data_IF_391090590372
#
_entry.id   IF_391090590372
#
_cell.length_a   1.000
_cell.length_b   1.000
_cell.length_c   1.000
_cell.angle_alpha   90.00
_cell.angle_beta   90.00
_cell.angle_gamma   90.00
#
_symmetry.space_group_name_H-M   'P 1'
#
loop_
_entity.id
_entity.type
_entity.pdbx_description
1 polymer ?
#
# COMPACT_ATOMS: atom_id res chain seq x y z
N UNK A 1 6.63 -12.16 5.24
CA UNK A 1 5.74 -12.45 4.01
C UNK A 1 6.22 -14.26 4.16
N UNK A 2 5.11 -14.89 3.56
CA UNK A 2 5.48 -16.21 3.35
C UNK A 2 5.13 -15.85 1.37
N UNK A 3 6.33 -15.91 0.95
CA UNK A 3 6.90 -15.26 -0.81
C UNK A 3 7.41 -16.60 -1.58
N UNK A 4 7.63 -17.39 -2.21
CA UNK A 4 8.30 -18.00 -3.30
C UNK A 4 8.69 -17.74 -4.24
N UNK A 5 9.69 -17.70 -4.74
CA UNK A 5 10.22 -17.31 -6.02
C UNK A 5 10.01 -18.69 -6.55
N UNK A 6 9.61 -18.50 -8.14
CA UNK A 6 9.17 -20.01 -9.12
C UNK A 6 9.60 -19.83 -10.26
N UNK A 7 10.40 -20.67 -11.05
CA UNK A 7 10.98 -20.32 -12.45
C UNK A 7 10.99 -19.11 -12.98
N UNK A 8 12.14 -19.05 -12.03
CA UNK A 8 13.15 -17.87 -12.79
C UNK A 8 13.85 -18.12 -14.10
N UNK A 9 13.55 -16.98 -15.10
CA UNK A 9 13.68 -16.96 -16.60
C UNK A 9 14.04 -15.67 -17.24
N UNK A 10 14.42 -15.61 -17.75
CA UNK A 10 14.84 -14.15 -19.14
C UNK A 10 13.78 -14.39 -19.88
N UNK A 11 12.54 -12.88 -20.26
CA UNK A 11 11.98 -12.85 -21.29
C UNK A 11 12.61 -11.48 -21.54
N UNK A 12 12.78 -11.22 -22.87
CA UNK A 12 13.27 -9.64 -23.71
C UNK A 12 14.11 -9.12 -23.01
N UNK A 13 15.20 -9.77 -22.46
CA UNK A 13 16.24 -9.14 -21.95
C UNK A 13 16.24 -8.49 -20.59
N UNK A 14 15.12 -9.38 -20.07
CA UNK A 14 14.38 -8.42 -18.51
C UNK A 14 14.48 -10.27 -17.59
N UNK A 15 15.28 -10.15 -16.40
CA UNK A 15 14.77 -11.25 -15.42
C UNK A 15 13.09 -11.39 -15.24
N UNK A 16 12.61 -12.49 -15.12
CA UNK A 16 11.29 -12.33 -14.83
C UNK A 16 10.74 -13.80 -14.14
N UNK A 17 9.81 -13.99 -13.21
CA UNK A 17 9.62 -14.91 -12.48
C UNK A 17 8.16 -15.41 -11.93
N UNK A 18 8.03 -16.50 -11.76
CA UNK A 18 6.78 -16.39 -10.89
C UNK A 18 6.60 -16.24 -9.62
N UNK A 19 5.56 -15.85 -9.28
CA UNK A 19 6.17 -15.74 -7.46
C UNK A 19 4.51 -16.75 -6.43
N UNK A 20 4.89 -17.27 -5.66
CA UNK A 20 3.92 -17.89 -4.79
C UNK A 20 3.73 -16.91 -3.60
N UNK A 21 2.44 -16.34 -3.60
CA UNK A 21 2.08 -15.51 -2.24
C UNK A 21 1.16 -16.39 -0.87
N UNK A 22 1.52 -16.78 -0.26
CA UNK A 22 0.76 -17.23 0.95
C UNK A 22 0.16 -16.55 2.28
N UNK A 23 -1.02 -16.35 2.76
CA UNK A 23 -1.42 -15.75 3.71
C UNK A 23 -0.30 -15.92 5.21
N UNK A 24 0.08 -14.53 5.24
CA UNK A 24 0.66 -15.27 6.49
C UNK A 24 1.06 -14.07 8.21
N UNK A 25 1.49 -14.08 9.12
CA UNK A 25 1.66 -13.44 10.16
C UNK A 25 2.73 -12.41 9.98
N UNK A 26 2.71 -11.34 9.12
CA UNK A 26 3.48 -9.85 9.17
C UNK A 26 3.81 -9.64 10.60
N UNK A 27 5.05 -9.46 10.37
CA UNK A 27 6.04 -8.13 11.68
C UNK A 27 6.56 -6.91 10.91
N UNK A 28 6.04 -6.25 12.01
CA UNK A 28 7.21 -4.88 11.39
C UNK A 28 8.56 -4.91 11.43
N UNK A 29 8.82 -4.40 10.45
CA UNK A 29 10.01 -4.21 9.66
C UNK A 29 11.18 -2.43 9.81
N UNK A 30 12.13 -2.34 9.67
CA UNK A 30 12.72 -1.15 9.31
C UNK A 30 12.99 -1.35 7.92
N UNK A 31 12.82 -0.12 6.60
CA UNK A 31 12.79 -0.18 5.63
C UNK A 31 14.27 1.14 5.34
N UNK A 32 15.13 0.88 5.39
CA UNK A 32 16.59 1.52 5.26
C UNK A 32 16.30 2.80 4.10
N UNK A 33 16.78 4.03 4.23
CA UNK A 33 16.48 5.00 3.19
C UNK A 33 16.67 4.70 1.63
N UNK A 34 17.68 3.81 1.98
CA UNK A 34 18.27 3.56 0.33
C UNK A 34 17.82 2.86 -0.67
N UNK A 35 16.59 2.15 0.06
CA UNK A 35 15.73 1.47 -0.15
C UNK A 35 14.31 2.37 -1.00
N UNK A 36 14.41 3.93 -0.71
CA UNK A 36 13.60 4.85 -0.83
C UNK A 36 13.34 4.85 -2.76
N UNK A 37 14.92 5.45 -3.66
CA UNK A 37 14.50 5.48 -5.04
C UNK A 37 14.28 4.46 -5.84
N UNK A 38 14.39 3.23 -5.31
CA UNK A 38 14.48 1.78 -6.62
C UNK A 38 12.54 1.63 -6.09
N UNK A 39 11.55 1.96 -5.18
CA UNK A 39 10.66 1.56 -4.90
C UNK A 39 9.99 2.72 -4.40
N UNK A 40 9.76 3.90 -4.71
CA UNK A 40 9.30 4.79 -3.95
C UNK A 40 7.76 5.26 -4.13
N UNK A 41 7.06 4.40 -4.91
CA UNK A 41 5.76 4.53 -6.04
C UNK A 41 5.35 3.36 -4.78
N UNK A 42 5.88 2.26 -4.80
CA UNK A 42 5.03 1.16 -3.64
C UNK A 42 4.75 1.53 -2.31
N UNK A 43 6.06 2.24 -1.95
CA UNK A 43 5.18 2.74 -0.55
C UNK A 43 3.86 2.89 -0.15
N UNK A 44 2.64 3.37 -1.08
CA UNK A 44 1.40 3.68 -0.16
C UNK A 44 0.70 1.88 -0.15
N UNK A 45 1.13 0.94 -0.80
CA UNK A 45 0.78 -0.12 -0.94
C UNK A 45 1.75 -1.03 0.32
N UNK A 46 3.22 -0.86 0.31
CA UNK A 46 3.61 -1.74 2.01
C UNK A 46 3.54 -0.88 3.06
N UNK A 47 2.97 0.49 3.12
CA UNK A 47 2.21 1.14 4.33
C UNK A 47 0.83 0.57 4.62
N UNK A 48 -0.45 -0.08 3.87
CA UNK A 48 -0.98 -0.76 3.67
C UNK A 48 -0.41 -2.35 4.18
N UNK A 49 0.30 -3.07 3.70
CA UNK A 49 0.89 -4.07 4.61
C UNK A 49 1.79 -3.74 5.77
N UNK A 50 1.69 -2.70 6.23
CA UNK A 50 2.62 -2.69 7.35
C UNK A 50 1.39 -2.44 9.20
N UNK A 51 0.52 -1.96 8.26
CA UNK A 51 -0.80 -2.10 8.81
C UNK A 51 -1.35 -3.05 9.25
N UNK A 52 -1.56 -4.25 8.58
CA UNK A 52 -1.64 -5.80 9.13
C UNK A 52 -0.24 -6.60 9.71
N UNK A 53 0.67 -5.80 10.21
CA UNK A 53 1.93 -6.33 10.49
C UNK A 53 1.87 -6.40 12.43
N UNK A 54 2.33 -7.23 12.60
CA UNK A 54 2.37 -7.21 14.14
C UNK A 54 3.52 -6.31 14.39
N UNK A 55 3.44 -4.78 15.17
CA UNK A 55 4.70 -4.60 15.98
C UNK A 55 4.73 -3.14 14.52
N UNK A 56 5.76 -2.18 14.76
CA UNK A 56 5.81 -1.13 14.24
C UNK A 56 6.88 -1.54 12.65
N UNK A 57 6.62 -0.69 12.17
CA UNK A 57 6.90 -0.25 10.65
C UNK A 57 7.72 0.78 10.52
N UNK A 58 9.22 0.99 10.39
CA UNK A 58 9.37 2.36 9.43
C UNK A 58 10.10 2.23 8.43
N UNK A 59 9.52 3.66 8.06
CA UNK A 59 9.81 3.40 6.22
C UNK A 59 11.15 4.81 6.04
N UNK A 60 12.18 4.58 5.96
CA UNK A 60 12.78 5.88 6.08
C UNK A 60 13.10 6.36 4.76
N UNK A 61 12.85 7.81 5.07
CA UNK A 61 13.77 8.75 3.89
C UNK A 61 13.06 8.75 2.94
N UNK A 62 11.48 9.10 3.17
CA UNK A 62 10.49 8.96 1.98
C UNK A 62 10.00 10.72 1.46
N UNK A 63 10.98 11.63 1.60
CA UNK A 63 11.09 12.94 1.18
C UNK A 63 10.74 13.19 -0.36
N UNK A 64 10.77 11.80 -1.03
CA UNK A 64 10.37 12.11 -2.48
C UNK A 64 8.88 12.07 -2.94
N UNK A 65 8.43 11.22 -1.40
CA UNK A 65 6.59 10.76 -2.08
C UNK A 65 6.04 12.32 -1.44
N UNK A 66 6.72 13.74 -1.69
CA UNK A 66 5.91 14.75 -0.81
C UNK A 66 5.54 15.06 -2.12
N UNK A 67 6.47 15.27 -3.82
CA UNK A 67 6.24 16.00 -4.33
C UNK A 67 5.96 14.81 -5.53
N UNK A 68 5.34 13.91 -5.50
CA UNK A 68 4.81 13.04 -6.44
C UNK A 68 3.58 13.47 -7.09
N UNK A 69 2.07 12.97 -7.13
CA UNK A 69 1.17 13.82 -7.88
C UNK A 69 0.59 14.36 -6.87
N UNK A 70 0.52 14.06 -6.01
CA UNK A 70 -0.09 14.13 -4.04
C UNK A 70 1.60 14.53 -3.47
N UNK A 71 1.23 14.80 -2.16
CA UNK A 71 2.32 14.93 -0.97
C UNK A 71 1.33 13.36 -0.33
N UNK A 72 2.15 12.32 -1.42
CA UNK A 72 1.65 11.15 -0.57
C UNK A 72 2.16 10.57 0.52
N UNK A 73 3.14 11.08 1.40
CA UNK A 73 3.65 10.65 2.30
C UNK A 73 2.58 11.11 3.49
N UNK A 74 1.81 12.10 3.48
CA UNK A 74 0.71 12.87 4.47
C UNK A 74 -0.49 12.47 3.75
N UNK A 75 -0.87 11.95 2.69
CA UNK A 75 -2.42 11.45 2.47
C UNK A 75 -2.21 10.34 2.99
N UNK A 76 -0.74 9.10 2.99
CA UNK A 76 -0.70 7.42 3.11
C UNK A 76 -0.90 7.40 4.72
N UNK A 77 -0.49 8.81 5.48
CA UNK A 77 -0.72 8.92 6.89
C UNK A 77 -2.02 8.79 7.50
N UNK A 78 -2.63 10.08 6.84
CA UNK A 78 -4.31 10.68 6.78
C UNK A 78 -4.90 9.24 6.41
N UNK A 79 -4.81 8.65 5.76
CA UNK A 79 -5.65 7.58 5.25
C UNK A 79 -5.64 6.23 5.85
N UNK A 80 -4.06 6.07 6.99
CA UNK A 80 -4.15 4.78 7.57
C UNK A 80 -5.03 5.57 9.28
N UNK A 81 -4.73 6.44 9.46
CA UNK A 81 -5.16 7.06 10.69
C UNK A 81 -7.04 7.25 10.35
N UNK A 82 -7.75 7.42 9.09
CA UNK A 82 -9.14 7.30 9.02
C UNK A 82 -9.19 5.68 8.77
N UNK A 83 -8.73 4.97 8.73
CA UNK A 83 -8.49 3.22 9.00
C UNK A 83 -8.21 2.96 10.67
N UNK A 84 -8.41 3.85 11.08
CA UNK A 84 -7.91 3.35 12.99
C UNK A 84 -6.83 2.82 13.19
N UNK A 85 -5.69 3.22 11.78
CA UNK A 85 -4.40 2.70 11.90
C UNK A 85 -3.57 3.62 12.69
N UNK A 86 -2.76 3.50 14.15
CA UNK A 86 -2.05 4.62 13.93
C UNK A 86 -0.70 4.66 13.45
N UNK A 87 -0.54 5.59 12.92
CA UNK A 87 0.77 6.15 12.19
C UNK A 87 1.08 7.27 12.02
N UNK A 88 2.64 7.74 12.10
CA UNK A 88 3.43 9.42 12.58
C UNK A 88 4.52 9.11 11.08
N UNK A 89 4.53 10.38 11.10
CA UNK A 89 5.64 11.07 10.30
C UNK A 89 6.58 11.78 11.03
N UNK A 90 7.94 11.19 11.22
CA UNK A 90 8.79 11.59 12.04
C UNK A 90 10.06 12.08 10.67
N UNK A 91 10.07 13.76 10.74
CA UNK A 91 10.76 14.11 9.65
C UNK A 91 10.23 13.75 8.74
N UNK A 92 11.07 12.94 7.25
CA UNK A 92 10.49 11.81 5.78
C UNK A 92 10.58 10.59 6.31
N UNK A 93 10.23 9.99 7.40
CA UNK A 93 9.49 8.67 7.92
C UNK A 93 8.37 8.88 8.51
N UNK A 94 8.20 7.39 7.53
CA UNK A 94 7.10 7.08 8.12
C UNK A 94 6.91 6.05 9.29
N UNK A 95 6.35 6.26 9.92
CA UNK A 95 6.08 4.90 11.07
C UNK A 95 4.91 4.60 11.52
N UNK A 96 4.53 3.31 11.13
CA UNK A 96 3.48 2.74 11.19
C UNK A 96 3.32 1.71 11.98
N UNK A 97 2.34 2.04 13.49
CA UNK A 97 1.91 0.55 14.43
C UNK A 97 1.12 -0.27 13.93
N UNK A 98 1.42 -1.58 13.37
CA UNK A 98 0.10 -2.27 12.58
C UNK A 98 -0.37 -3.34 13.56
N UNK A 99 -1.19 -3.95 13.14
CA UNK A 99 -2.05 -5.41 14.11
C UNK A 99 -3.29 -5.22 13.54
N UNK A 100 -4.29 -4.95 14.58
CA UNK A 100 -6.03 -4.33 14.08
C UNK A 100 -6.08 -3.56 12.89
N UNK A 101 -6.98 -3.50 11.95
CA UNK A 101 -7.27 -3.04 11.73
C UNK A 101 -8.80 -2.66 11.29
N UNK A 102 -9.35 -1.44 11.96
CA UNK A 102 -10.71 -1.62 12.07
C UNK A 102 -10.98 -0.76 10.68
N UNK A 103 -10.74 -0.01 10.00
CA UNK A 103 -11.58 0.37 8.56
C UNK A 103 -12.64 1.39 9.05
N UNK A 104 -13.64 1.29 8.23
CA UNK A 104 -14.79 2.05 7.94
C UNK A 104 -14.64 3.64 7.95
N UNK A 105 -13.61 3.94 7.76
CA UNK A 105 -13.18 5.08 6.90
C UNK A 105 -13.12 5.98 5.99
N UNK A 106 -12.77 7.36 5.42
CA UNK A 106 -12.80 7.42 3.92
C UNK A 106 -11.40 8.17 3.57
N UNK A 107 -11.06 7.63 2.97
CA UNK A 107 -9.32 8.00 2.33
C UNK A 107 -9.28 8.81 1.24
N UNK A 108 -9.03 10.07 1.72
CA UNK A 108 -8.81 11.50 0.51
C UNK A 108 -7.69 11.05 -0.20
N UNK A 109 -7.91 10.63 -1.78
CA UNK A 109 -6.98 9.84 -2.84
C UNK A 109 -6.46 11.71 -3.37
N UNK A 110 -6.75 12.82 -3.19
CA UNK A 110 -6.05 13.86 -3.70
C UNK A 110 -6.12 13.93 -4.98
N UNK A 111 -6.97 12.87 -5.85
CA UNK A 111 -6.45 12.77 -7.46
C UNK A 111 -5.25 11.79 -7.83
N UNK A 112 -4.84 11.00 -6.66
CA UNK A 112 -3.58 10.08 -6.84
C UNK A 112 -4.60 8.84 -7.03
N UNK A 113 -4.18 8.26 -7.94
CA UNK A 113 -4.42 6.64 -8.59
C UNK A 113 -3.90 5.51 -7.50
N UNK A 114 -2.31 5.76 -7.37
CA UNK A 114 -1.61 4.80 -5.70
C UNK A 114 -2.54 5.04 -4.63
N UNK A 115 -3.01 6.06 -4.32
CA UNK A 115 -3.73 6.13 -2.76
C UNK A 115 -4.78 5.31 -2.54
N UNK A 116 -5.78 5.68 -4.13
CA UNK A 116 -7.13 5.47 -4.24
C UNK A 116 -7.03 3.62 -4.06
N UNK A 117 -5.95 3.18 -4.87
CA UNK A 117 -5.89 1.54 -4.82
C UNK A 117 -5.12 1.26 -3.73
N UNK A 118 -4.41 1.85 -2.70
CA UNK A 118 -4.14 1.45 -1.75
C UNK A 118 -5.04 1.43 -0.70
N UNK A 119 -5.56 2.28 -0.65
CA UNK A 119 -6.61 2.22 0.70
C UNK A 119 -8.51 1.10 -0.02
N UNK A 120 -8.23 0.83 -0.99
CA UNK A 120 -9.49 -0.01 -1.78
C UNK A 120 -8.87 -1.39 -1.46
N UNK A 121 -7.54 -1.67 -1.66
CA UNK A 121 -6.90 -2.87 -1.18
C UNK A 121 -6.63 -3.23 0.32
N UNK A 122 -6.76 -2.14 1.35
CA UNK A 122 -6.64 -2.06 2.78
C UNK A 122 -7.88 -2.23 3.03
N UNK A 123 -9.08 -1.94 2.47
CA UNK A 123 -10.38 -2.95 2.91
C UNK A 123 -11.04 -3.75 2.84
N UNK A 124 -10.01 -4.29 1.60
CA UNK A 124 -10.46 -6.29 1.57
C UNK A 124 -10.30 -7.34 2.72
N UNK A 125 -9.41 -6.34 3.92
CA UNK A 125 -8.65 -7.05 4.84
C UNK A 125 -9.69 -6.52 6.78
N UNK A 126 -9.78 -5.31 6.57
CA UNK A 126 -10.10 -4.74 7.27
C UNK A 126 -11.36 -5.01 7.92
N UNK A 127 -11.77 -4.75 9.30
CA UNK A 127 -13.38 -5.12 9.96
C UNK A 127 -14.50 -4.48 9.44
N UNK A 128 -13.94 -3.70 8.82
CA UNK A 128 -15.33 -2.64 8.21
C UNK A 128 -14.64 -1.72 6.62
N UNK A 129 -15.47 -2.19 5.71
CA UNK A 129 -15.16 -1.55 4.36
C UNK A 129 -14.06 -0.40 4.29
N UNK A 130 -13.44 0.09 3.56
CA UNK A 130 -12.86 1.57 3.74
C UNK A 130 -13.44 2.09 2.62
N UNK A 131 -13.29 3.07 2.14
CA UNK A 131 -14.00 4.39 0.98
C UNK A 131 -13.10 4.78 0.41
N UNK A 132 -12.62 5.64 -0.82
CA UNK A 132 -11.92 6.69 -0.98
C UNK A 132 -13.07 7.76 -1.44
N UNK A 133 -12.19 8.86 -1.28
CA UNK A 133 -13.29 10.20 -1.80
C UNK A 133 -13.67 10.32 -3.33
N UNK A 134 -12.82 9.90 -4.17
CA UNK A 134 -12.73 9.60 -6.02
C UNK A 134 -11.53 8.44 -6.45
N UNK A 135 -12.14 7.49 -6.77
CA UNK A 135 -11.68 6.21 -7.43
C UNK A 135 -11.52 6.74 -9.27
N UNK A 136 -11.51 7.66 -9.56
CA UNK A 136 -12.10 8.03 -10.88
C UNK A 136 -10.30 7.99 -11.39
N UNK A 137 -9.43 8.33 -10.76
CA UNK A 137 -7.74 8.44 -11.20
C UNK A 137 -7.34 7.22 -11.59
N UNK A 138 -8.14 5.98 -10.87
CA UNK A 138 -7.73 4.76 -10.81
C UNK A 138 -7.07 4.27 -12.74
N UNK A 139 -8.31 4.64 -13.62
CA UNK A 139 -8.52 4.72 -14.71
C UNK A 139 -7.24 4.95 -15.51
N UNK A 140 -6.51 6.25 -15.07
CA UNK A 140 -5.70 7.06 -15.88
C UNK A 140 -4.43 5.87 -16.17
N UNK A 141 -3.83 5.22 -15.13
CA UNK A 141 -3.11 3.77 -14.86
C UNK A 141 -3.35 2.78 -14.98
N UNK A 142 -4.30 2.31 -14.13
CA UNK A 142 -4.84 0.49 -14.31
C UNK A 142 -6.06 0.70 -14.35
N UNK A 143 -6.91 1.29 -15.83
CA UNK A 143 -8.18 0.79 -16.25
C UNK A 143 -8.76 -0.25 -16.03
N UNK A 144 -8.41 -1.53 -15.62
CA UNK A 144 -8.70 -2.73 -15.38
C UNK A 144 -8.64 -3.26 -14.04
N UNK A 145 -8.00 -2.30 -13.17
CA UNK A 145 -8.75 -2.46 -11.65
C UNK A 145 -9.14 -2.93 -11.02
N UNK A 146 -10.45 -2.62 -10.71
CA UNK A 146 -11.69 -2.91 -10.00
C UNK A 146 -12.30 -3.81 -11.34
N UNK A 147 -12.32 -4.23 -12.21
CA UNK A 147 -12.08 -5.69 -13.21
C UNK A 147 -11.54 -6.92 -12.98
N UNK A 148 -10.13 -6.85 -12.49
CA UNK A 148 -9.44 -7.36 -11.89
C UNK A 148 -9.46 -8.11 -10.60
N UNK A 149 -10.00 -7.29 -9.47
CA UNK A 149 -9.97 -7.15 -8.45
C UNK A 149 -11.23 -8.11 -8.37
N UNK A 150 -12.59 -7.79 -8.65
CA UNK A 150 -13.57 -8.71 -8.80
C UNK A 150 -13.87 -10.11 -9.55
N UNK A 151 -12.50 -9.93 -10.49
CA UNK A 151 -12.05 -11.45 -10.74
C UNK A 151 -11.50 -12.27 -9.75
N UNK A 152 -10.90 -11.54 -9.05
CA UNK A 152 -9.85 -12.21 -8.00
C UNK A 152 -10.77 -12.59 -6.91
N UNK A 153 -12.47 -11.56 -7.20
CA UNK A 153 -13.03 -12.21 -5.72
C UNK A 153 -13.46 -10.93 -4.59
N UNK A 154 -12.68 -10.07 -4.82
CA UNK A 154 -12.62 -8.91 -4.03
C UNK A 154 -14.48 -7.77 -4.33
N UNK A 155 -15.08 -7.66 -3.49
CA UNK A 155 -15.81 -6.62 -3.25
C UNK A 155 -15.67 -5.28 -3.06
N UNK A 156 -15.36 -4.62 -4.17
CA UNK A 156 -14.96 -3.05 -5.06
C UNK A 156 -15.99 -2.35 -5.37
N UNK A 157 -16.63 -1.22 -5.07
CA UNK A 157 -17.59 -0.91 -5.52
C UNK A 157 -17.56 0.87 -5.75
#
# INVERSE_FOLDING_TARGET
ADITVLDRREEGGEEVADLRVRASALRGIEVPAERAPSMIDEYPILAVAAAYAEGETVMRGLQELRVKESDRLEAVRAGLLAAGVDAEISGDDLIVRGGRVPGGGTAATHLDHRIAMSFLVLGLASEKPMQVDDGAMIATSFPTFVPLMHGLGADIG
#
